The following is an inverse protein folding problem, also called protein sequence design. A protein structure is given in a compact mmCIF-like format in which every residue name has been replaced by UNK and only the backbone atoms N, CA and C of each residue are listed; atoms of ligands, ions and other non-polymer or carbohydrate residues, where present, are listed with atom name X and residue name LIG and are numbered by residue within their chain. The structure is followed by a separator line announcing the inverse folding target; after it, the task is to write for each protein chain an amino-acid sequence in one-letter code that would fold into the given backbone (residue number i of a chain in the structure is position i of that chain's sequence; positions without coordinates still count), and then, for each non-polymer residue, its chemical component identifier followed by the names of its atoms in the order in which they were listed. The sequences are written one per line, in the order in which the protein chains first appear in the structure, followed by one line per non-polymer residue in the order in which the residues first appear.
data_IF_018714168925
#
_entry.id   IF_018714168925
#
_cell.length_a   1.000
_cell.length_b   1.000
_cell.length_c   1.000
_cell.angle_alpha   90.00
_cell.angle_beta   90.00
_cell.angle_gamma   90.00
#
_symmetry.space_group_name_H-M   'P 1'
#
loop_
_entity.id
_entity.type
_entity.pdbx_description
1 polymer ?
#
# COMPACT_ATOMS: atom_id res chain seq x y z
N UNK A 1 36.44 27.96 -43.09
CA UNK A 1 35.23 26.57 -42.60
C UNK A 1 36.04 26.56 -41.44
N UNK A 2 35.48 26.93 -40.32
CA UNK A 2 35.47 26.68 -39.18
C UNK A 2 35.03 25.66 -37.97
N UNK A 3 36.19 24.55 -37.89
CA UNK A 3 35.35 23.30 -37.27
C UNK A 3 34.84 23.61 -35.62
N UNK A 4 33.40 23.56 -35.39
CA UNK A 4 33.12 23.99 -34.08
C UNK A 4 33.69 22.20 -33.06
N UNK A 5 34.09 22.46 -32.57
CA UNK A 5 34.43 20.90 -31.70
C UNK A 5 33.46 21.78 -30.64
N UNK A 6 32.35 20.36 -30.38
CA UNK A 6 31.18 20.35 -29.04
C UNK A 6 32.02 19.42 -28.52
N UNK A 7 32.69 20.12 -27.45
CA UNK A 7 32.72 19.55 -26.29
C UNK A 7 32.04 18.93 -24.98
N UNK A 8 31.60 17.85 -25.16
CA UNK A 8 30.77 16.85 -24.19
C UNK A 8 31.30 17.33 -23.08
N UNK A 9 30.84 17.80 -22.06
CA UNK A 9 30.66 17.81 -20.95
C UNK A 9 29.80 16.90 -20.57
N UNK A 10 31.10 15.49 -19.81
CA UNK A 10 30.09 14.55 -18.94
C UNK A 10 30.04 14.96 -17.52
N UNK A 11 29.03 15.59 -17.30
CA UNK A 11 28.64 15.88 -15.81
C UNK A 11 28.77 14.09 -15.64
N UNK A 12 29.65 14.39 -14.26
CA UNK A 12 29.61 13.13 -13.53
C UNK A 12 29.13 13.48 -12.50
N UNK A 13 27.62 12.97 -12.57
CA UNK A 13 26.70 13.60 -11.43
C UNK A 13 27.31 12.57 -9.75
N UNK A 14 27.80 13.42 -8.70
CA UNK A 14 27.97 12.29 -7.83
C UNK A 14 26.88 11.29 -7.18
N UNK A 15 27.70 10.10 -7.05
CA UNK A 15 26.41 8.85 -6.35
C UNK A 15 25.96 9.68 -5.52
N UNK A 16 24.89 9.73 -5.40
CA UNK A 16 23.77 10.54 -4.42
C UNK A 16 24.10 9.58 -3.16
N UNK A 17 24.76 10.43 -2.13
CA UNK A 17 24.25 9.88 -0.79
C UNK A 17 23.14 9.80 -0.57
N UNK A 18 22.79 8.63 0.10
CA UNK A 18 21.07 8.19 0.46
C UNK A 18 20.79 9.25 1.40
N UNK A 19 19.59 9.98 0.63
CA UNK A 19 19.02 10.71 1.77
C UNK A 19 18.07 9.91 2.74
N UNK A 20 18.73 9.93 4.00
CA UNK A 20 17.85 9.63 4.76
C UNK A 20 16.75 10.97 4.97
N UNK A 21 15.53 10.31 5.25
CA UNK A 21 14.06 11.05 6.03
C UNK A 21 14.49 11.18 7.16
N UNK A 22 14.34 12.44 7.42
CA UNK A 22 14.50 12.65 9.03
C UNK A 22 13.18 13.05 9.71
N UNK A 23 12.66 13.26 10.68
CA UNK A 23 11.62 13.47 11.46
C UNK A 23 10.27 13.23 10.68
N UNK A 24 10.07 12.07 10.30
CA UNK A 24 8.93 11.60 10.04
C UNK A 24 7.98 11.17 10.80
N UNK A 25 7.03 11.78 11.27
CA UNK A 25 5.70 11.78 11.97
C UNK A 25 4.32 11.77 11.30
N UNK A 26 3.98 11.77 12.42
CA UNK A 26 2.12 11.94 12.23
C UNK A 26 2.01 13.01 12.39
N UNK A 27 1.59 14.08 11.37
CA UNK A 27 0.62 15.45 10.94
C UNK A 27 -0.37 16.07 10.53
N UNK A 28 -1.23 16.43 11.11
CA UNK A 28 -2.67 16.18 11.20
C UNK A 28 -3.29 17.53 10.36
N UNK A 29 -3.26 17.61 9.35
CA UNK A 29 -4.05 19.24 8.69
C UNK A 29 -4.48 18.67 7.01
N UNK A 30 -5.26 19.65 6.81
CA UNK A 30 -5.89 19.48 5.41
C UNK A 30 -5.34 21.10 5.03
N UNK A 31 -5.39 21.05 3.62
CA UNK A 31 -5.24 22.01 2.71
C UNK A 31 -6.18 22.11 1.19
N UNK A 32 -6.77 22.91 0.89
CA UNK A 32 -7.73 22.92 -0.14
C UNK A 32 -7.19 23.53 -1.93
N UNK A 33 -6.89 23.20 -2.83
CA UNK A 33 -6.72 22.91 -4.19
C UNK A 33 -7.69 22.93 -5.28
N UNK A 34 -8.10 23.64 -6.15
CA UNK A 34 -9.45 24.14 -6.70
C UNK A 34 -10.57 22.82 -6.93
N UNK A 35 -10.97 23.41 -5.49
CA UNK A 35 -11.79 22.96 -4.93
C UNK A 35 -11.56 21.13 -4.44
N UNK A 36 -10.70 20.81 -4.40
CA UNK A 36 -10.08 19.88 -3.75
C UNK A 36 -9.92 19.56 -2.14
N UNK A 37 -10.21 19.04 -1.40
CA UNK A 37 -9.89 18.69 0.16
C UNK A 37 -8.28 18.07 -0.11
N UNK A 38 -7.73 17.79 0.29
CA UNK A 38 -6.66 17.44 0.72
C UNK A 38 -6.44 17.11 2.18
N UNK A 39 -6.36 15.72 2.47
CA UNK A 39 -5.59 15.59 3.93
C UNK A 39 -3.94 15.70 3.73
N UNK A 40 -3.44 16.28 5.01
CA UNK A 40 -1.96 15.90 5.57
C UNK A 40 -1.88 14.76 6.58
N UNK A 41 -1.13 13.87 5.95
CA UNK A 41 -1.19 12.83 7.40
C UNK A 41 0.14 13.00 8.21
N UNK A 42 1.34 12.87 6.97
CA UNK A 42 2.45 13.05 7.95
C UNK A 42 3.09 14.60 7.45
N UNK A 43 4.78 14.31 8.67
CA UNK A 43 5.67 15.65 7.90
C UNK A 43 6.60 15.13 8.18
N UNK A 44 7.46 15.17 7.16
CA UNK A 44 9.43 15.05 7.39
C UNK A 44 9.96 15.46 6.56
N UNK A 45 11.55 15.94 6.82
CA UNK A 45 12.47 16.49 6.47
C UNK A 45 13.38 15.32 5.39
N UNK A 46 13.78 16.20 3.87
CA UNK A 46 14.53 15.52 3.08
C UNK A 46 15.30 17.04 2.81
N UNK A 47 16.71 17.01 2.45
CA UNK A 47 17.36 17.35 2.24
C UNK A 47 17.38 19.16 2.89
N UNK A 48 17.04 19.08 4.33
CA UNK A 48 16.88 20.23 4.71
C UNK A 48 15.50 20.66 4.34
N UNK A 49 14.49 20.09 3.55
CA UNK A 49 13.30 20.82 3.13
C UNK A 49 12.25 20.14 3.95
N UNK A 50 10.88 20.72 3.74
CA UNK A 50 9.74 20.01 5.22
C UNK A 50 9.29 19.62 3.32
N UNK A 51 8.73 18.76 3.49
CA UNK A 51 7.47 17.50 2.71
C UNK A 51 6.25 16.81 3.96
N UNK A 52 5.48 16.84 3.07
CA UNK A 52 4.08 16.39 3.43
C UNK A 52 3.47 14.94 2.84
N UNK A 53 3.29 14.01 3.30
CA UNK A 53 2.41 12.73 2.52
C UNK A 53 0.67 13.35 2.83
N UNK A 54 0.48 13.75 1.59
CA UNK A 54 -0.76 14.10 1.52
C UNK A 54 -1.63 13.02 0.71
N UNK A 55 -2.86 13.29 1.08
CA UNK A 55 -4.03 12.36 0.31
C UNK A 55 -5.23 13.25 0.02
N UNK A 56 -5.55 12.67 -1.53
CA UNK A 56 -6.61 12.91 -1.94
C UNK A 56 -7.93 12.65 -1.76
N UNK A 57 -8.54 13.62 -1.04
CA UNK A 57 -10.10 13.10 -0.20
C UNK A 57 -11.15 12.59 -0.97
N UNK A 58 -11.37 12.91 -2.88
CA UNK A 58 -12.17 12.35 -3.45
C UNK A 58 -11.19 11.36 -4.05
N UNK A 59 -10.23 11.09 -4.73
CA UNK A 59 -9.84 9.90 -5.61
C UNK A 59 -8.80 8.69 -4.50
N UNK A 60 -8.59 9.17 -3.25
CA UNK A 60 -7.77 8.14 -2.58
C UNK A 60 -6.47 8.17 -2.82
N UNK A 61 -6.03 8.99 -3.78
CA UNK A 61 -4.50 8.91 -4.33
C UNK A 61 -3.66 10.00 -3.49
N UNK A 62 -2.66 9.06 -2.95
CA UNK A 62 -1.26 9.88 -2.39
C UNK A 62 -0.54 10.65 -3.14
N UNK A 63 0.26 11.92 -2.99
CA UNK A 63 1.17 12.97 -3.08
C UNK A 63 2.14 13.51 -1.99
N UNK A 64 3.38 13.35 -2.50
CA UNK A 64 4.65 14.03 -1.61
C UNK A 64 4.61 15.46 -2.04
N UNK A 65 4.59 16.28 -1.15
CA UNK A 65 4.59 17.69 -1.68
C UNK A 65 5.19 18.76 -0.29
N UNK A 66 5.67 19.66 -1.06
CA UNK A 66 6.44 20.33 0.34
C UNK A 66 5.10 21.70 -0.08
N UNK A 67 4.63 22.25 0.68
CA UNK A 67 3.55 23.07 0.43
C UNK A 67 3.74 24.67 1.81
N UNK A 68 3.59 25.54 1.17
CA UNK A 68 3.96 26.76 2.37
C UNK A 68 2.75 26.54 3.56
N UNK A 69 3.48 27.22 4.77
CA UNK A 69 2.77 26.46 5.84
C UNK A 69 1.66 27.36 6.10
N UNK A 70 0.97 28.29 5.53
CA UNK A 70 0.02 29.17 5.56
C UNK A 70 -1.17 28.96 4.92
N UNK A 71 -1.17 28.02 3.82
CA UNK A 71 -1.98 26.61 3.69
C UNK A 71 -2.47 25.76 4.59
N UNK A 72 -2.16 25.33 5.34
CA UNK A 72 -2.17 24.16 6.08
C UNK A 72 -3.31 24.62 7.01
N UNK A 73 -4.64 24.07 7.04
CA UNK A 73 -5.26 24.30 8.23
C UNK A 73 -5.46 23.19 8.93
N UNK A 74 -6.29 23.31 10.03
CA UNK A 74 -6.86 22.13 11.06
C UNK A 74 -8.12 21.61 10.21
N UNK A 75 -7.94 20.43 10.25
CA UNK A 75 -9.36 19.35 10.00
C UNK A 75 -10.48 20.47 10.65
N UNK A 76 -11.47 20.30 9.37
CA UNK A 76 -12.80 20.63 9.73
C UNK A 76 -14.08 19.84 9.53
N UNK A 77 -15.56 20.24 9.56
CA UNK A 77 -16.11 19.51 9.49
C UNK A 77 -16.75 19.16 7.78
N UNK A 78 -15.65 19.69 7.00
CA UNK A 78 -16.40 19.10 5.71
C UNK A 78 -15.30 18.04 5.32
N UNK A 79 -13.81 17.89 5.95
CA UNK A 79 -13.19 16.52 6.40
C UNK A 79 -14.72 15.53 6.29
N UNK A 80 -15.10 15.34 7.41
CA UNK A 80 -15.79 14.15 7.77
C UNK A 80 -17.30 13.65 7.12
N UNK A 81 -17.07 14.79 5.86
CA UNK A 81 -18.10 14.63 4.34
C UNK A 81 -17.24 14.10 3.78
N UNK A 82 -16.14 13.84 3.40
CA UNK A 82 -15.38 13.40 1.88
C UNK A 82 -15.59 12.23 1.77
N UNK A 83 -15.14 11.24 0.71
CA UNK A 83 -15.38 10.06 0.70
C UNK A 83 -14.02 9.15 0.71
N UNK A 84 -13.11 10.24 1.33
CA UNK A 84 -12.25 9.70 2.25
C UNK A 84 -12.59 8.89 3.75
N UNK A 85 -12.62 10.22 4.44
CA UNK A 85 -13.31 9.77 5.80
C UNK A 85 -14.50 8.86 6.14
N UNK A 86 -15.52 8.88 4.92
CA UNK A 86 -16.43 7.84 5.02
C UNK A 86 -16.11 6.22 5.38
N UNK A 87 -15.06 5.89 3.77
CA UNK A 87 -14.63 4.74 3.75
C UNK A 87 -13.67 4.50 4.48
N UNK A 88 -12.77 5.26 5.35
CA UNK A 88 -12.06 5.36 6.49
C UNK A 88 -13.28 4.63 7.65
N UNK A 89 -14.55 5.59 7.92
CA UNK A 89 -14.96 5.24 9.03
C UNK A 89 -15.79 4.02 8.54
N UNK A 90 -16.45 3.57 7.77
CA UNK A 90 -16.85 2.05 7.12
C UNK A 90 -15.94 1.21 7.42
N UNK A 91 -14.53 0.76 6.80
CA UNK A 91 -13.76 0.20 7.23
C UNK A 91 -13.11 -0.18 8.39
N UNK A 92 -13.16 0.75 8.49
CA UNK A 92 -12.83 0.46 10.48
C UNK A 92 -13.27 0.35 11.50
N UNK A 93 -14.82 0.38 10.96
CA UNK A 93 -16.05 -0.48 11.62
C UNK A 93 -16.37 -2.07 11.53
N UNK A 94 -15.07 -2.57 10.56
CA UNK A 94 -15.62 -4.36 10.63
C UNK A 94 -14.11 -4.58 11.35
N UNK A 95 -13.13 -4.28 12.40
CA UNK A 95 -12.77 -5.05 13.16
C UNK A 95 -12.50 -6.69 13.50
N UNK A 96 -13.74 -7.45 12.96
CA UNK A 96 -14.20 -8.59 13.27
C UNK A 96 -13.52 -9.59 12.01
N UNK A 97 -13.37 -8.32 10.51
CA UNK A 97 -12.99 -8.86 9.47
C UNK A 97 -11.63 -8.43 8.98
N UNK A 98 -10.51 -7.61 9.70
CA UNK A 98 -9.34 -7.14 10.01
C UNK A 98 -9.92 -6.06 8.69
N UNK A 99 -10.84 -5.26 8.33
CA UNK A 99 -11.15 -4.25 7.90
C UNK A 99 -11.83 -4.74 5.89
N UNK A 100 -11.84 -4.01 5.02
CA UNK A 100 -12.97 -3.51 4.16
C UNK A 100 -12.56 -5.34 3.17
N UNK A 101 -13.68 -6.12 3.01
CA UNK A 101 -13.44 -7.63 2.49
C UNK A 101 -13.53 -7.29 0.89
N UNK A 102 -14.45 -6.31 0.60
CA UNK A 102 -14.72 -6.25 -0.59
C UNK A 102 -15.04 -4.71 -1.33
N UNK A 103 -15.37 -4.62 -2.97
CA UNK A 103 -14.81 -3.44 -2.53
C UNK A 103 -16.34 -2.65 -2.33
N UNK A 104 -16.60 -1.09 -2.30
CA UNK A 104 -18.34 -0.44 -2.09
C UNK A 104 -18.62 0.52 -3.01
N UNK A 105 -17.73 0.50 -4.46
CA UNK A 105 -18.25 0.92 -5.86
C UNK A 105 -19.05 -0.67 -6.32
N UNK A 106 -19.81 -0.14 -7.22
CA UNK A 106 -20.64 -0.77 -8.09
C UNK A 106 -19.69 -0.71 -9.62
N UNK A 107 -18.78 -1.98 -9.97
CA UNK A 107 -17.90 -1.17 -11.39
C UNK A 107 -18.47 -3.10 -11.80
N UNK A 108 -19.02 -3.04 -12.85
CA UNK A 108 -18.77 -4.34 -13.60
C UNK A 108 -18.01 -5.02 -14.09
N UNK A 109 -18.16 -6.04 -13.58
CA UNK A 109 -16.70 -7.14 -13.85
C UNK A 109 -15.18 -6.90 -13.30
N UNK A 110 -15.03 -5.63 -12.25
CA UNK A 110 -14.34 -5.25 -11.41
C UNK A 110 -14.01 -6.46 -10.50
N UNK A 111 -12.33 -6.43 -10.31
CA UNK A 111 -11.58 -7.23 -9.01
C UNK A 111 -10.62 -6.60 -8.99
N UNK A 112 -10.11 -6.69 -7.79
CA UNK A 112 -8.75 -6.32 -7.17
C UNK A 112 -7.61 -7.39 -6.12
N UNK A 113 -6.64 -7.41 -7.33
CA UNK A 113 -5.46 -8.16 -6.74
C UNK A 113 -4.67 -7.86 -5.91
N UNK A 114 -4.62 -8.52 -4.74
CA UNK A 114 -3.55 -8.18 -3.93
C UNK A 114 -3.22 -9.07 -3.54
N UNK A 115 -2.01 -8.96 -2.89
CA UNK A 115 -0.55 -9.62 -2.63
C UNK A 115 0.49 -9.23 -1.28
N UNK A 116 -0.06 -10.16 -0.60
CA UNK A 116 0.96 -10.48 0.43
C UNK A 116 2.91 -10.52 0.81
N UNK A 117 3.67 -9.72 1.02
CA UNK A 117 4.67 -10.31 1.05
C UNK A 117 5.24 -9.76 3.14
N UNK A 118 4.66 -10.77 3.50
CA UNK A 118 5.09 -11.00 4.75
C UNK A 118 6.73 -11.68 5.02
N UNK A 119 7.53 -11.42 6.33
CA UNK A 119 8.88 -12.08 6.49
C UNK A 119 8.65 -13.32 5.59
N UNK A 120 9.87 -13.65 4.78
CA UNK A 120 10.28 -14.83 4.92
C UNK A 120 11.63 -15.31 4.36
N UNK A 121 11.95 -16.53 4.74
CA UNK A 121 13.33 -17.11 4.94
C UNK A 121 14.03 -17.70 3.34
N UNK A 122 12.14 -17.71 2.74
CA UNK A 122 12.53 -18.69 1.29
C UNK A 122 13.11 -17.06 -0.33
N UNK A 123 14.28 -17.40 -0.57
CA UNK A 123 14.81 -16.80 -1.78
C UNK A 123 13.87 -16.48 -2.85
N UNK A 124 13.60 -14.92 -3.41
CA UNK A 124 12.70 -14.66 -4.50
C UNK A 124 11.57 -14.14 -4.00
N UNK A 125 10.88 -14.28 -5.05
CA UNK A 125 9.11 -13.90 -5.20
C UNK A 125 8.46 -14.39 -6.05
N UNK A 126 7.21 -14.77 -5.95
CA UNK A 126 6.22 -15.47 -6.83
C UNK A 126 6.46 -14.64 -8.44
N UNK A 127 7.27 -14.45 -8.96
CA UNK A 127 8.18 -13.80 -9.98
C UNK A 127 7.45 -14.40 -11.80
N UNK A 128 7.72 -15.68 -11.35
CA UNK A 128 6.72 -16.50 -12.38
C UNK A 128 5.34 -16.37 -12.72
N UNK A 129 4.87 -16.52 -11.57
CA UNK A 129 3.42 -15.75 -11.47
C UNK A 129 2.93 -14.14 -12.29
N UNK A 130 3.58 -13.69 -11.60
CA UNK A 130 3.61 -11.52 -12.23
C UNK A 130 3.79 -12.01 -13.70
N UNK A 131 4.82 -12.97 -14.08
CA UNK A 131 5.04 -12.74 -15.34
C UNK A 131 3.94 -13.39 -16.13
N UNK A 132 2.90 -14.21 -15.95
CA UNK A 132 2.40 -15.20 -16.84
C UNK A 132 0.41 -13.58 -16.54
N UNK A 133 1.03 -13.30 -15.17
CA UNK A 133 -0.53 -12.35 -15.11
C UNK A 133 -0.34 -11.38 -16.47
N UNK A 134 0.76 -10.86 -16.52
CA UNK A 134 1.07 -9.66 -16.68
C UNK A 134 1.32 -9.72 -18.89
N UNK A 135 1.39 -11.48 -18.66
CA UNK A 135 1.42 -11.58 -20.60
C UNK A 135 0.00 -11.84 -20.44
N UNK A 136 -0.71 -11.94 -19.63
CA UNK A 136 -2.06 -12.59 -20.19
C UNK A 136 -3.42 -11.19 -20.28
N UNK A 137 -3.10 -10.29 -19.12
CA UNK A 137 -3.42 -9.32 -18.57
C UNK A 137 -2.63 -8.02 -19.79
N UNK A 138 -2.08 -7.76 -19.69
CA UNK A 138 -0.94 -6.62 -20.18
C UNK A 138 -0.56 -5.90 -18.92
N UNK A 139 -0.67 -4.41 -18.74
CA UNK A 139 -0.14 -3.71 -17.48
C UNK A 139 -1.39 -3.83 -16.71
N UNK A 140 -0.74 -4.72 -15.50
CA UNK A 140 -1.78 -4.75 -14.48
C UNK A 140 -2.24 -4.12 -12.86
N UNK A 141 -3.06 -3.40 -12.47
CA UNK A 141 -3.05 -3.12 -11.53
C UNK A 141 -3.09 -4.08 -10.39
N UNK A 142 -2.44 -3.95 -9.44
CA UNK A 142 -2.20 -4.84 -8.31
C UNK A 142 -1.81 -3.95 -6.64
N UNK A 143 -2.15 -4.72 -5.92
CA UNK A 143 -1.88 -4.03 -4.30
C UNK A 143 -0.58 -4.83 -3.58
N UNK A 144 0.18 -4.59 -3.58
CA UNK A 144 1.18 -4.95 -2.79
C UNK A 144 1.30 -4.71 -1.35
N UNK A 145 0.88 -5.62 -0.49
CA UNK A 145 0.65 -5.61 0.48
C UNK A 145 2.28 -6.00 1.54
N UNK A 146 3.06 -4.74 1.86
CA UNK A 146 4.70 -5.30 2.15
C UNK A 146 4.96 -5.01 3.06
N UNK A 147 6.07 -5.88 3.65
CA UNK A 147 6.21 -5.77 5.43
C UNK A 147 8.06 -5.05 4.88
N UNK A 148 8.21 -3.99 6.28
CA UNK A 148 9.40 -4.12 6.06
C UNK A 148 10.66 -5.08 6.02
N UNK A 149 10.15 -6.14 6.90
CA UNK A 149 11.21 -7.07 7.16
C UNK A 149 10.91 -7.89 5.62
N UNK A 150 10.39 -8.33 5.24
CA UNK A 150 10.48 -8.99 3.61
C UNK A 150 11.33 -8.11 2.90
N UNK A 151 11.09 -6.53 2.97
CA UNK A 151 11.73 -5.80 2.03
C UNK A 151 13.25 -6.35 2.05
N UNK A 152 14.14 -5.87 3.48
CA UNK A 152 14.74 -5.84 4.25
C UNK A 152 16.06 -7.57 3.29
N UNK A 153 15.40 -8.04 3.50
CA UNK A 153 15.83 -9.73 3.30
C UNK A 153 15.53 -9.66 1.84
N UNK A 154 15.07 -8.88 0.99
CA UNK A 154 14.31 -9.18 -0.62
C UNK A 154 14.82 -7.84 -2.11
N UNK A 155 15.91 -6.75 -1.12
CA UNK A 155 16.33 -5.90 -1.90
C UNK A 155 15.88 -6.09 -3.80
N UNK A 156 16.86 -6.70 -3.86
CA UNK A 156 16.54 -7.25 -5.91
C UNK A 156 14.99 -7.54 -6.03
N UNK A 157 14.36 -8.33 -5.33
CA UNK A 157 13.16 -8.78 -5.46
C UNK A 157 12.19 -7.16 -5.44
N UNK A 158 12.54 -6.70 -4.81
CA UNK A 158 11.49 -5.54 -4.55
C UNK A 158 11.72 -4.39 -5.36
N UNK A 159 13.39 -4.46 -6.27
CA UNK A 159 13.86 -3.30 -7.32
C UNK A 159 13.23 -4.04 -8.50
N UNK A 160 12.70 -5.20 -8.57
CA UNK A 160 12.33 -5.96 -9.67
C UNK A 160 11.21 -5.76 -9.77
N UNK A 161 10.50 -5.73 -8.74
CA UNK A 161 8.65 -5.24 -8.53
C UNK A 161 8.65 -3.45 -8.83
N UNK A 162 9.32 -2.73 -7.78
CA UNK A 162 9.06 -1.62 -8.51
C UNK A 162 9.88 -1.16 -9.57
N UNK A 163 10.33 -1.54 -10.60
CA UNK A 163 10.65 -1.38 -12.31
C UNK A 163 10.02 -2.41 -13.09
N UNK A 164 8.80 -2.75 -12.66
CA UNK A 164 8.30 -3.17 -13.63
C UNK A 164 7.37 -3.14 -14.24
N UNK A 165 7.37 -2.61 -15.89
CA UNK A 165 6.10 -1.15 -16.12
C UNK A 165 5.21 -2.31 -16.47
N UNK A 166 4.99 -2.83 -16.53
CA UNK A 166 3.72 -3.75 -16.48
C UNK A 166 2.88 -3.71 -15.25
N UNK A 167 3.24 -3.59 -14.42
CA UNK A 167 2.46 -3.44 -12.79
C UNK A 167 2.44 -1.99 -12.91
N UNK A 168 1.01 -1.98 -12.18
CA UNK A 168 0.84 -0.77 -11.96
C UNK A 168 0.49 -0.83 -10.08
N UNK A 169 1.15 -0.81 -9.08
CA UNK A 169 1.16 -1.00 -8.05
C UNK A 169 0.65 0.48 -7.25
N UNK A 170 0.15 0.02 -5.79
CA UNK A 170 -0.64 0.47 -4.71
C UNK A 170 0.43 -0.49 -4.02
N UNK A 171 1.41 0.48 -3.19
CA UNK A 171 1.91 -0.11 -1.88
C UNK A 171 1.13 -0.02 -0.64
N UNK A 172 0.85 -1.05 -0.57
CA UNK A 172 -0.39 -1.49 0.96
C UNK A 172 0.93 -1.27 2.44
N UNK A 173 0.54 -0.98 3.45
CA UNK A 173 1.46 -1.14 4.70
C UNK A 173 0.88 -1.89 5.10
N UNK A 174 1.99 -3.23 5.31
CA UNK A 174 1.85 -4.45 5.74
C UNK A 174 2.74 -4.63 7.15
N UNK A 175 2.51 -3.65 7.97
CA UNK A 175 3.62 -3.64 9.42
C UNK A 175 5.02 -3.78 9.03
N UNK A 176 6.30 -2.94 10.27
CA UNK A 176 7.40 -2.93 9.83
C UNK A 176 8.36 -4.82 10.32
N UNK A 177 7.56 -4.96 11.42
CA UNK A 177 8.42 -6.14 11.21
C UNK A 177 7.48 -7.45 11.49
N UNK A 178 6.02 -7.23 11.08
CA UNK A 178 5.37 -8.38 10.91
C UNK A 178 5.39 -9.09 12.29
N UNK A 179 5.32 -8.92 13.57
CA UNK A 179 5.43 -10.07 14.05
C UNK A 179 4.49 -11.51 14.40
N UNK A 180 5.52 -12.30 14.39
CA UNK A 180 4.81 -13.73 14.22
C UNK A 180 5.45 -15.01 15.39
N UNK A 181 4.47 -15.38 16.33
CA UNK A 181 5.21 -16.56 16.94
C UNK A 181 3.46 -17.38 16.90
N UNK A 182 4.38 -18.65 16.16
CA UNK A 182 3.30 -19.88 16.51
C UNK A 182 3.02 -20.79 17.43
N UNK A 183 3.51 -20.08 18.65
CA UNK A 183 2.83 -20.58 19.90
C UNK A 183 2.25 -20.04 20.94
N UNK A 184 1.79 -18.60 19.96
CA UNK A 184 0.91 -17.62 20.59
C UNK A 184 -0.86 -17.60 19.97
N UNK A 185 -1.54 -17.73 20.60
CA UNK A 185 -2.70 -17.64 19.52
C UNK A 185 -2.37 -16.19 19.08
N UNK A 186 -4.04 -16.52 17.87
CA UNK A 186 -3.83 -15.21 17.12
C UNK A 186 -4.67 -13.95 17.55
N UNK A 187 -4.96 -14.00 18.08
CA UNK A 187 -5.42 -12.93 19.27
C UNK A 187 -4.28 -11.83 20.38
N UNK A 188 -3.12 -12.82 20.07
CA UNK A 188 -2.01 -12.27 21.18
C UNK A 188 -0.63 -12.24 20.25
N UNK A 189 -0.40 -12.51 19.07
CA UNK A 189 0.17 -12.50 17.66
C UNK A 189 -0.01 -10.90 17.38
N UNK A 190 1.22 -11.00 16.00
CA UNK A 190 1.02 -9.77 15.14
C UNK A 190 0.77 -8.24 15.87
N UNK A 191 -0.53 -7.79 15.21
CA UNK A 191 -0.25 -6.06 16.28
C UNK A 191 -0.83 -6.22 17.41
N UNK A 192 -1.40 -7.32 18.26
CA UNK A 192 -2.44 -7.58 19.23
C UNK A 192 -1.03 -8.00 20.16
N UNK A 193 0.40 -8.38 19.74
CA UNK A 193 0.77 -8.94 20.88
C UNK A 193 1.20 -7.52 21.52
N UNK A 194 1.53 -8.02 23.39
CA UNK A 194 1.66 -7.06 23.84
C UNK A 194 2.57 -6.04 23.88
N UNK A 195 3.91 -6.64 23.51
CA UNK A 195 5.30 -5.71 23.61
C UNK A 195 5.18 -5.00 22.06
N UNK A 196 4.04 -4.90 21.40
CA UNK A 196 3.86 -3.93 19.86
C UNK A 196 4.00 -2.78 20.03
N UNK A 197 4.74 -1.72 19.47
CA UNK A 197 5.35 -0.44 19.35
C UNK A 197 4.33 -0.43 17.88
N UNK A 198 2.86 0.29 17.56
CA UNK A 198 1.87 0.40 16.96
C UNK A 198 2.65 1.52 16.06
N UNK A 199 2.71 2.53 16.67
CA UNK A 199 3.68 3.45 16.20
C UNK A 199 4.83 3.10 14.90
N UNK A 200 5.71 2.41 15.64
CA UNK A 200 6.98 1.81 14.69
C UNK A 200 6.72 1.06 13.72
N UNK A 201 5.49 -0.26 13.89
CA UNK A 201 5.20 -0.73 12.80
C UNK A 201 4.45 -0.05 11.60
N UNK A 202 3.82 0.56 12.03
CA UNK A 202 2.79 1.41 10.42
C UNK A 202 3.88 2.46 10.02
N UNK A 203 4.22 3.29 10.89
CA UNK A 203 5.77 4.41 10.29
C UNK A 203 6.88 3.63 9.10
N UNK A 204 7.26 2.80 10.07
CA UNK A 204 8.59 2.24 9.79
C UNK A 204 8.53 1.62 8.11
N UNK A 205 7.32 1.29 7.74
CA UNK A 205 7.52 0.87 6.11
C UNK A 205 6.86 1.86 5.26
N UNK A 206 5.90 3.02 6.01
CA UNK A 206 6.03 4.42 5.09
C UNK A 206 7.07 5.15 4.82
N UNK A 207 7.91 4.96 6.05
CA UNK A 207 9.50 5.86 5.54
C UNK A 207 10.37 4.78 5.19
N UNK A 208 10.33 3.72 4.95
CA UNK A 208 11.08 2.78 4.08
C UNK A 208 10.80 3.20 2.69
N UNK A 209 9.35 3.12 2.32
CA UNK A 209 8.83 3.17 1.14
C UNK A 209 9.37 5.07 0.55
N UNK A 210 9.25 5.31 1.19
CA UNK A 210 9.53 7.24 0.72
C UNK A 210 11.04 6.82 0.86
N UNK A 211 11.91 6.24 1.24
CA UNK A 211 13.63 6.85 1.17
C UNK A 211 13.91 6.23 -0.10
N UNK A 212 13.36 5.15 -0.67
CA UNK A 212 12.91 4.62 -2.12
C UNK A 212 12.34 4.92 -3.27
N UNK A 213 12.11 6.64 -2.89
CA UNK A 213 11.07 7.27 -3.71
C UNK A 213 9.64 6.92 -4.18
N UNK A 214 9.18 6.10 -2.94
CA UNK A 214 7.80 5.64 -3.76
C UNK A 214 7.11 5.98 -2.26
N UNK A 215 5.74 6.38 -3.16
CA UNK A 215 5.10 7.12 -2.12
C UNK A 215 3.51 6.19 -1.29
N UNK A 216 3.90 5.92 0.03
CA UNK A 216 2.67 5.28 0.46
C UNK A 216 1.49 5.43 -0.21
N UNK A 217 0.36 4.51 -0.19
CA UNK A 217 -0.75 4.52 -0.10
C UNK A 217 -1.66 4.88 1.08
N UNK A 218 -2.46 5.14 0.95
CA UNK A 218 -3.93 5.03 2.30
C UNK A 218 -4.18 4.22 3.03
N UNK A 219 -3.93 2.84 1.97
CA UNK A 219 -4.12 1.57 2.80
C UNK A 219 -3.29 0.86 3.54
N UNK A 220 -4.03 -0.46 4.59
CA UNK A 220 -3.20 -1.00 5.41
C UNK A 220 -4.25 -2.25 5.71
N UNK A 221 -2.67 -3.53 5.76
CA UNK A 221 -3.34 -4.68 5.98
C UNK A 221 -3.06 -5.06 7.05
N UNK A 222 -3.70 -5.73 8.03
CA UNK A 222 -3.26 -6.47 9.74
C UNK A 222 -2.64 -7.62 8.94
N UNK A 223 -1.35 -8.17 9.30
CA UNK A 223 -1.04 -9.43 9.48
C UNK A 223 -1.68 -10.22 10.05
N UNK A 224 -2.24 -11.55 9.11
CA UNK A 224 -2.80 -12.48 9.77
C UNK A 224 -4.47 -11.93 9.38
N UNK A 225 -4.50 -10.93 9.08
CA UNK A 225 -6.29 -10.14 9.00
C UNK A 225 -6.99 -10.31 10.43
N UNK A 226 -6.00 -10.35 11.22
CA UNK A 226 -6.79 -9.81 13.03
C UNK A 226 -6.39 -8.36 12.94
N UNK A 227 -7.57 -7.84 14.08
CA UNK A 227 -7.66 -6.92 14.49
C UNK A 227 -8.57 -6.74 15.85
N UNK A 228 -8.56 -6.04 16.72
CA UNK A 228 -9.09 -5.16 17.56
C UNK A 228 -9.97 -4.17 17.68
N UNK A 229 -10.90 -3.28 18.40
CA UNK A 229 -11.38 -2.38 18.23
C UNK A 229 -10.42 -0.86 18.09
N UNK A 230 -9.43 -1.18 18.87
CA UNK A 230 -8.43 -0.12 19.62
C UNK A 230 -7.67 -0.24 18.20
N UNK A 231 -7.17 -0.64 17.87
CA UNK A 231 -6.13 -0.57 16.52
C UNK A 231 -6.87 0.06 15.36
N UNK A 232 -8.14 -0.78 15.07
CA UNK A 232 -9.37 -0.15 13.94
C UNK A 232 -9.58 1.61 14.72
N UNK A 233 -9.61 2.07 15.66
CA UNK A 233 -9.71 3.31 16.17
C UNK A 233 -8.31 3.67 16.11
N UNK A 234 -7.34 3.46 16.54
CA UNK A 234 -5.86 3.92 16.25
C UNK A 234 -5.83 4.53 14.38
N UNK A 235 -6.26 3.04 13.80
CA UNK A 235 -6.02 3.78 12.24
C UNK A 235 -6.96 5.03 11.85
N UNK A 236 -7.86 4.81 12.27
CA UNK A 236 -9.03 6.18 11.71
C UNK A 236 -8.90 7.63 12.28
N UNK A 237 -8.62 7.41 13.87
CA UNK A 237 -8.11 8.55 14.23
C UNK A 237 -6.68 9.44 14.27
N UNK A 238 -5.96 8.49 14.25
CA UNK A 238 -4.57 8.52 14.62
C UNK A 238 -3.42 8.81 12.84
N UNK A 239 -4.11 7.58 12.68
CA UNK A 239 -3.20 7.59 11.09
C UNK A 239 -3.71 7.48 10.15
N UNK A 240 -5.51 7.51 10.22
CA UNK A 240 -5.71 8.07 9.13
C UNK A 240 -5.50 6.91 7.88
N UNK A 241 -5.47 5.59 7.99
CA UNK A 241 -5.40 4.61 7.25
C UNK A 241 -6.57 3.65 7.00
N UNK A 242 -6.85 3.20 5.85
CA UNK A 242 -8.11 2.34 5.53
C UNK A 242 -7.61 0.74 5.99
N UNK A 243 -8.36 -0.05 6.38
CA UNK A 243 -7.84 -1.34 6.73
C UNK A 243 -8.57 -2.23 5.51
N UNK A 244 -7.50 -3.06 4.77
CA UNK A 244 -7.89 -4.22 4.01
C UNK A 244 -7.75 -5.51 4.57
N UNK A 245 -8.95 -5.96 4.13
CA UNK A 245 -9.26 -7.68 4.37
C UNK A 245 -9.43 -8.14 2.96
N UNK A 246 -9.95 -9.46 2.57
CA UNK A 246 -10.25 -10.37 1.62
C UNK A 246 -11.07 -10.92 1.88
N UNK A 247 -12.20 -11.17 0.79
CA UNK A 247 -13.20 -12.26 0.61
C UNK A 247 -13.50 -13.11 -0.90
N UNK A 248 -11.69 -13.22 -1.53
CA UNK A 248 -11.23 -14.02 -2.37
C UNK A 248 -10.07 -14.85 -2.05
N UNK A 249 -9.66 -15.25 -0.62
CA UNK A 249 -8.59 -15.84 -0.13
C UNK A 249 -8.12 -17.11 -0.79
N UNK A 250 -7.36 -17.15 -2.06
CA UNK A 250 -7.18 -18.27 -3.10
C UNK A 250 -6.86 -19.12 -2.62
N UNK A 251 -5.68 -19.46 -1.64
CA UNK A 251 -5.62 -20.61 -0.79
C UNK A 251 -6.61 -21.49 0.13
N UNK A 252 -7.48 -20.59 0.38
CA UNK A 252 -8.46 -20.84 1.12
C UNK A 252 -9.83 -21.58 0.08
N UNK A 253 -9.48 -21.61 -0.97
CA UNK A 253 -10.32 -21.85 -2.39
C UNK A 253 -12.14 -20.96 -2.16
N UNK A 254 -11.32 -19.83 -1.90
CA UNK A 254 -12.97 -18.54 -1.90
C UNK A 254 -13.01 -18.47 -2.91
N UNK A 255 -14.33 -18.27 -3.57
CA UNK A 255 -15.05 -17.88 -4.96
C UNK A 255 -14.33 -16.12 -5.52
N UNK A 256 -14.02 -16.15 -6.55
CA UNK A 256 -13.84 -14.94 -7.45
C UNK A 256 -15.04 -14.43 -7.58
N UNK A 257 -15.40 -12.68 -7.40
CA UNK A 257 -16.68 -12.17 -7.67
C UNK A 257 -16.59 -10.97 -8.06
N UNK A 258 -17.22 -10.50 -8.60
CA UNK A 258 -16.86 -8.58 -8.79
C UNK A 258 -17.22 -8.39 -7.80
N UNK A 259 -15.88 -7.13 -7.35
CA UNK A 259 -15.81 -6.83 -6.35
C UNK A 259 -15.23 -7.03 -5.46
N UNK A 260 -14.56 -8.30 -5.61
CA UNK A 260 -14.20 -9.30 -5.12
C UNK A 260 -12.41 -8.57 -4.59
N UNK A 261 -11.52 -8.68 -3.46
CA UNK A 261 -9.98 -8.34 -2.82
C UNK A 261 -9.90 -9.30 -3.04
N UNK A 262 -9.24 -9.98 -3.79
CA UNK A 262 -8.81 -11.31 -3.88
C UNK A 262 -7.35 -11.05 -3.28
N UNK A 263 -6.58 -12.15 -2.40
CA UNK A 263 -5.59 -12.41 -1.56
C UNK A 263 -4.52 -13.67 -1.67
N UNK A 264 -3.20 -13.31 -2.40
CA UNK A 264 -2.30 -14.38 -2.30
C UNK A 264 -1.10 -13.80 -1.89
N UNK A 265 -0.60 -14.86 -1.54
CA UNK A 265 0.54 -14.22 -0.99
C UNK A 265 2.04 -14.40 -1.62
N UNK A 266 2.98 -13.36 -2.47
CA UNK A 266 3.80 -13.34 -3.35
C UNK A 266 5.06 -13.60 -2.84
N UNK A 267 5.08 -14.23 -1.13
CA UNK A 267 6.48 -14.34 -0.75
C UNK A 267 6.78 -16.01 -0.45
N UNK A 268 6.44 -16.39 -1.53
CA UNK A 268 6.35 -18.11 -1.10
C UNK A 268 6.01 -18.85 -0.24
N UNK A 269 5.21 -18.05 0.85
CA UNK A 269 4.93 -19.13 2.06
C UNK A 269 3.98 -19.74 2.01
N UNK A 270 2.95 -19.30 0.46
CA UNK A 270 1.87 -20.08 0.71
C UNK A 270 1.62 -20.64 -0.71
N UNK A 271 2.40 -21.32 -1.58
CA UNK A 271 2.53 -21.87 -3.10
C UNK A 271 0.87 -22.36 -3.45
N UNK A 272 0.42 -22.58 -3.14
CA UNK A 272 -0.62 -23.37 -3.21
C UNK A 272 -1.50 -22.68 -3.49
N UNK A 273 -2.01 -21.21 -2.93
CA UNK A 273 -2.87 -20.01 -3.76
C UNK A 273 -2.73 -19.61 -4.90
N UNK A 274 -1.10 -19.57 -4.83
CA UNK A 274 -0.76 -19.01 -6.48
C UNK A 274 -0.79 -20.12 -7.54
N UNK A 275 -0.73 -21.14 -7.67
CA UNK A 275 -0.66 -22.52 -8.07
C UNK A 275 -2.60 -22.87 -8.63
N UNK A 276 -3.27 -22.48 -7.68
CA UNK A 276 -4.49 -22.78 -7.75
C UNK A 276 -4.73 -21.15 -8.60
N UNK A 277 -4.79 -19.61 -8.34
CA UNK A 277 -4.60 -18.69 -9.36
C UNK A 277 -4.52 -18.68 -10.97
N UNK A 278 -3.24 -19.07 -10.84
CA UNK A 278 -2.42 -19.78 -11.82
C UNK A 278 -3.75 -20.90 -12.86
N UNK A 279 -3.80 -21.71 -12.35
CA UNK A 279 -4.67 -22.23 -13.09
C UNK A 279 -6.28 -22.07 -13.54
N UNK A 280 -6.86 -21.14 -13.05
CA UNK A 280 -7.92 -20.00 -12.67
C UNK A 280 -7.54 -18.74 -13.84
N UNK A 281 -6.21 -18.30 -14.26
CA UNK A 281 -5.80 -17.04 -14.87
C UNK A 281 -6.98 -17.09 -16.05
N UNK A 282 -6.55 -17.89 -16.95
CA UNK A 282 -7.19 -17.77 -18.30
C UNK A 282 -8.81 -17.26 -17.83
N UNK A 283 -9.66 -18.00 -17.26
CA UNK A 283 -10.86 -17.58 -17.58
C UNK A 283 -10.84 -16.38 -16.49
N UNK A 284 -10.31 -16.02 -15.41
CA UNK A 284 -10.28 -14.71 -14.33
C UNK A 284 -9.93 -13.60 -15.29
N UNK A 285 -9.60 -13.59 -16.58
CA UNK A 285 -9.03 -12.23 -17.37
C UNK A 285 -10.16 -12.21 -18.29
N UNK A 286 -10.62 -13.55 -18.18
CA UNK A 286 -11.93 -13.43 -19.95
C UNK A 286 -13.10 -12.49 -19.12
N UNK A 287 -12.86 -12.76 -17.52
CA UNK A 287 -14.52 -12.81 -16.99
C UNK A 287 -14.61 -11.76 -16.14
N UNK A 288 -13.21 -11.20 -15.99
CA UNK A 288 -12.99 -9.81 -14.79
C UNK A 288 -12.38 -9.14 -15.62
N UNK A 289 -11.77 -8.08 -14.97
CA UNK A 289 -11.16 -6.69 -15.06
C UNK A 289 -10.17 -6.08 -14.12
N UNK A 290 -9.19 -6.42 -14.13
CA UNK A 290 -8.36 -5.77 -12.58
C UNK A 290 -8.45 -4.31 -12.53
N UNK A 291 -8.54 -3.91 -11.31
CA UNK A 291 -8.50 -2.36 -11.38
C UNK A 291 -7.53 -2.16 -9.79
N UNK A 292 -7.22 -0.47 -9.85
CA UNK A 292 -6.95 0.23 -8.58
C UNK A 292 -7.61 -0.04 -7.51
N UNK A 293 -6.75 -0.09 -6.15
CA UNK A 293 -7.97 -0.03 -4.92
C UNK A 293 -8.61 0.53 -5.00
N UNK A 294 -7.89 2.03 -5.15
CA UNK A 294 -8.90 3.52 -5.13
C UNK A 294 -10.01 3.17 -6.04
N UNK A 295 -10.08 2.55 -7.03
CA UNK A 295 -11.45 2.77 -8.03
C UNK A 295 -12.18 1.39 -7.06
N UNK A 296 -11.83 0.54 -5.89
CA UNK A 296 -12.55 0.19 -5.15
C UNK A 296 -13.60 1.16 -4.04
N UNK A 297 -13.22 2.40 -3.92
CA UNK A 297 -13.92 2.95 -2.83
C UNK A 297 -14.17 4.11 -3.18
N UNK A 298 -14.05 4.68 -4.72
CA UNK A 298 -14.44 5.82 -4.91
C UNK A 298 -14.68 5.63 -6.92
N UNK A 299 -16.14 6.16 -7.04
CA UNK A 299 -15.85 6.44 -8.40
C UNK A 299 -14.95 7.60 -9.09
#
# INVERSE_FOLDING_TARGET
MMRLILFLMLCWLPLSAVEYIKHYEIFVKQYQENDTLFLISRRFELSGVTFYLTTNTQTLQTKVLSLDASRLMPLDENFSKTPFAQQLTNATALATKGGATHATTEKDKAIYLTMDLCPSTKKGYESDFIEQLTKQNGTTPIAIAISSAWKDHHEKEFTALVNNPLLQITWVNHTHTHFYDPHLPERENFMLHVNTDVKAEILGVEKKLLEEGITPSVFFRFPGLVADEKLMRALRETYFLIPLSANAWIAKNEPIKAGSFILIHGNKNEPQGITMLEKKLPEVVKTYQFHTLQEAFVQ
#
